data_IF_476416181933
#
_entry.id   IF_476416181933
#
_cell.length_a   1.000
_cell.length_b   1.000
_cell.length_c   1.000
_cell.angle_alpha   90.00
_cell.angle_beta   90.00
_cell.angle_gamma   90.00
#
_symmetry.space_group_name_H-M   'P 1'
#
loop_
_entity.id
_entity.type
_entity.pdbx_description
1 polymer ?
#
# COMPACT_ATOMS: atom_id res chain seq x y z
N UNK A 1 25.04 21.13 -83.79
CA UNK A 1 24.27 21.85 -82.33
C UNK A 1 22.96 21.08 -82.43
N UNK A 2 22.23 20.04 -81.52
CA UNK A 2 21.16 18.91 -81.46
C UNK A 2 20.38 18.48 -80.13
N UNK A 3 20.55 19.88 -79.41
CA UNK A 3 20.23 19.10 -78.57
C UNK A 3 18.80 19.46 -77.42
N UNK A 4 18.33 21.01 -77.56
CA UNK A 4 17.96 21.47 -77.27
C UNK A 4 15.80 22.14 -77.73
N UNK A 5 15.40 21.10 -78.41
CA UNK A 5 14.32 20.90 -79.29
C UNK A 5 13.42 19.90 -78.34
N UNK A 6 14.22 18.72 -77.37
CA UNK A 6 13.59 17.94 -76.43
C UNK A 6 13.07 18.31 -75.43
N UNK A 7 12.94 19.58 -75.35
CA UNK A 7 12.32 20.03 -74.00
C UNK A 7 10.90 19.78 -73.96
N UNK A 8 9.76 19.79 -74.89
CA UNK A 8 8.30 20.27 -74.91
C UNK A 8 7.24 19.09 -74.75
N UNK A 9 7.69 17.92 -75.20
CA UNK A 9 6.63 16.87 -75.24
C UNK A 9 6.28 15.52 -74.43
N UNK A 10 7.64 15.99 -73.38
CA UNK A 10 7.30 15.32 -72.33
C UNK A 10 6.72 15.59 -70.94
N UNK A 11 6.25 17.08 -70.77
CA UNK A 11 5.98 17.41 -69.91
C UNK A 11 4.22 18.21 -69.89
N UNK A 12 3.49 17.83 -70.65
CA UNK A 12 2.28 17.76 -70.67
C UNK A 12 1.27 16.64 -71.58
N UNK A 13 1.69 15.26 -71.17
CA UNK A 13 1.07 14.63 -71.05
C UNK A 13 0.82 13.41 -69.85
N UNK A 14 0.89 13.53 -68.63
CA UNK A 14 0.47 12.98 -67.29
C UNK A 14 0.00 13.78 -66.31
N UNK A 15 -1.32 14.56 -66.93
CA UNK A 15 -2.69 14.58 -66.20
C UNK A 15 -3.54 14.21 -66.64
N UNK A 16 -4.05 13.09 -66.02
CA UNK A 16 -5.25 12.47 -65.86
C UNK A 16 -5.09 10.71 -65.48
N UNK A 17 -5.34 10.60 -63.71
CA UNK A 17 -5.94 9.87 -63.15
C UNK A 17 -6.31 10.13 -62.10
N UNK A 18 -7.38 9.56 -61.02
CA UNK A 18 -7.90 9.61 -59.89
C UNK A 18 -7.64 9.97 -58.32
N UNK A 19 -8.15 10.76 -57.84
CA UNK A 19 -8.38 11.41 -56.65
C UNK A 19 -9.08 10.12 -55.62
N UNK A 20 -8.65 9.45 -54.84
CA UNK A 20 -9.81 8.51 -54.59
C UNK A 20 -8.87 7.45 -53.39
N UNK A 21 -8.82 7.81 -51.71
CA UNK A 21 -9.09 7.36 -51.08
C UNK A 21 -8.30 8.36 -49.63
N UNK A 22 -9.29 9.18 -49.17
CA UNK A 22 -9.37 9.28 -47.58
C UNK A 22 -9.44 8.57 -46.63
N UNK A 23 -8.35 8.25 -45.69
CA UNK A 23 -9.80 7.38 -44.88
C UNK A 23 -10.25 8.08 -43.68
N UNK A 24 -10.86 8.11 -43.79
CA UNK A 24 -11.84 9.14 -42.78
C UNK A 24 -11.51 8.74 -41.65
N UNK A 25 -11.75 9.52 -40.50
CA UNK A 25 -11.59 9.63 -39.32
C UNK A 25 -12.62 8.71 -38.75
N UNK A 26 -11.88 7.62 -38.18
CA UNK A 26 -12.82 6.49 -37.24
C UNK A 26 -13.34 7.34 -36.28
N UNK A 27 -14.33 7.81 -35.97
CA UNK A 27 -15.11 8.50 -34.99
C UNK A 27 -14.88 7.71 -33.12
N UNK A 28 -14.68 8.46 -32.39
CA UNK A 28 -14.26 8.21 -31.31
C UNK A 28 -15.49 7.06 -30.86
N UNK A 29 -14.74 5.94 -29.66
CA UNK A 29 -16.32 5.02 -29.12
C UNK A 29 -16.88 6.11 -28.41
N UNK A 30 -18.10 6.00 -28.43
CA UNK A 30 -18.72 6.68 -27.74
C UNK A 30 -18.98 7.12 -26.54
N UNK A 31 -18.71 8.34 -26.26
CA UNK A 31 -18.40 8.78 -24.88
C UNK A 31 -19.68 8.67 -23.71
N UNK A 32 -19.26 7.09 -23.30
CA UNK A 32 -20.54 7.13 -21.77
C UNK A 32 -20.73 8.93 -21.42
N UNK A 33 -21.86 9.39 -21.92
CA UNK A 33 -21.80 10.51 -20.99
C UNK A 33 -22.27 10.00 -19.41
N UNK A 34 -22.00 10.45 -18.63
CA UNK A 34 -21.97 10.32 -17.28
C UNK A 34 -23.20 10.33 -17.12
N UNK A 35 -24.33 9.23 -17.02
CA UNK A 35 -25.72 9.24 -16.50
C UNK A 35 -25.28 9.83 -14.77
N UNK A 36 -26.12 10.98 -15.13
CA UNK A 36 -26.47 11.75 -13.59
C UNK A 36 -27.13 10.20 -12.73
N UNK A 37 -25.49 9.98 -12.01
CA UNK A 37 -26.40 9.55 -10.68
C UNK A 37 -27.33 10.02 -9.68
N UNK A 38 -28.83 9.64 -9.54
CA UNK A 38 -28.99 10.87 -8.83
C UNK A 38 -28.86 10.54 -7.37
N UNK A 39 -28.80 11.80 -7.17
CA UNK A 39 -28.19 12.27 -5.68
C UNK A 39 -29.26 12.01 -5.20
N UNK A 40 -29.03 10.70 -4.43
CA UNK A 40 -30.55 10.36 -3.52
C UNK A 40 -29.94 11.44 -2.24
N UNK A 41 -30.37 12.47 -1.90
CA UNK A 41 -30.63 12.93 -0.96
C UNK A 41 -31.05 12.20 0.33
N UNK A 42 -30.21 11.87 1.03
CA UNK A 42 -30.17 11.57 1.98
C UNK A 42 -31.02 12.84 3.11
N UNK A 43 -31.83 12.58 3.18
CA UNK A 43 -32.67 13.44 4.55
C UNK A 43 -32.20 13.19 5.64
N UNK A 44 -31.31 13.74 6.57
CA UNK A 44 -30.97 13.76 7.98
C UNK A 44 -32.42 13.67 8.60
N UNK A 45 -32.92 12.95 9.09
CA UNK A 45 -34.11 13.02 10.20
C UNK A 45 -33.66 12.92 11.58
N UNK A 46 -33.25 14.18 11.81
CA UNK A 46 -32.63 14.40 13.48
C UNK A 46 -33.74 13.94 14.17
N UNK A 47 -33.10 12.75 14.38
CA UNK A 47 -34.01 11.97 15.56
C UNK A 47 -33.07 12.58 16.78
N UNK A 48 -34.38 13.19 18.22
CA UNK A 48 -33.51 13.23 19.60
C UNK A 48 -33.17 12.41 20.17
N UNK A 49 -31.86 12.36 21.06
CA UNK A 49 -31.69 11.36 22.02
C UNK A 49 -32.32 10.99 22.75
N UNK A 50 -32.66 9.65 23.59
CA UNK A 50 -32.70 9.04 24.18
C UNK A 50 -32.86 9.52 25.53
N UNK A 51 -33.62 9.68 26.28
CA UNK A 51 -33.88 10.27 28.06
C UNK A 51 -32.61 9.68 28.78
N UNK A 52 -31.51 10.68 29.41
CA UNK A 52 -30.61 9.94 30.23
C UNK A 52 -30.97 9.18 31.64
N UNK A 53 -30.88 7.98 31.55
CA UNK A 53 -31.04 6.96 32.63
C UNK A 53 -30.45 7.61 33.45
N UNK A 54 -30.93 7.68 35.00
CA UNK A 54 -30.84 8.26 36.18
C UNK A 54 -29.81 7.06 36.86
N UNK A 55 -28.32 7.04 36.67
CA UNK A 55 -27.93 5.58 37.51
C UNK A 55 -28.61 6.01 39.57
N UNK A 56 -29.50 5.30 39.91
CA UNK A 56 -29.47 4.99 41.14
C UNK A 56 -28.47 4.66 41.99
N UNK A 57 -27.87 5.06 42.84
CA UNK A 57 -26.82 4.84 43.57
C UNK A 57 -27.28 3.45 44.59
N UNK A 58 -26.73 2.72 44.25
CA UNK A 58 -26.89 1.27 46.05
C UNK A 58 -25.42 1.74 45.89
N UNK A 59 -26.01 1.59 47.63
CA UNK A 59 -25.00 1.80 48.84
C UNK A 59 -23.39 0.08 48.78
N UNK A 60 -22.66 0.72 49.44
CA UNK A 60 -21.42 -0.18 49.45
C UNK A 60 -21.94 -1.34 50.27
N UNK A 61 -21.55 -2.44 49.71
CA UNK A 61 -21.19 -3.86 50.59
C UNK A 61 -20.49 -3.90 51.05
N UNK A 62 -20.05 -4.58 52.55
CA UNK A 62 -18.98 -4.76 53.64
C UNK A 62 -17.91 -5.70 52.90
N UNK A 63 -16.54 -6.17 52.84
CA UNK A 63 -16.32 -6.62 52.42
C UNK A 63 -15.93 -7.37 53.95
N UNK A 64 -16.09 -9.07 53.61
CA UNK A 64 -15.51 -10.34 54.54
C UNK A 64 -14.35 -10.68 54.76
N UNK A 65 -13.72 -10.89 55.09
CA UNK A 65 -12.23 -10.59 55.39
C UNK A 65 -12.08 -12.10 54.46
N UNK A 66 -11.24 -11.78 53.63
CA UNK A 66 -10.17 -12.76 52.71
C UNK A 66 -9.05 -13.81 53.85
N UNK A 67 -8.74 -15.05 53.87
CA UNK A 67 -7.91 -15.42 54.55
C UNK A 67 -6.38 -14.91 53.71
N UNK A 68 -5.53 -14.63 54.91
CA UNK A 68 -4.06 -14.22 54.22
C UNK A 68 -3.14 -16.35 54.12
N UNK A 69 -3.29 -16.25 52.69
CA UNK A 69 -2.32 -17.16 52.66
C UNK A 69 -1.12 -16.75 52.63
N UNK A 70 -0.13 -17.41 53.06
CA UNK A 70 1.22 -16.83 53.37
C UNK A 70 2.24 -17.03 51.79
N UNK A 71 3.41 -15.71 51.52
CA UNK A 71 4.01 -15.78 50.11
C UNK A 71 4.94 -17.39 50.37
N UNK A 72 4.80 -18.34 49.60
CA UNK A 72 5.97 -19.20 49.44
C UNK A 72 7.32 -18.76 48.64
N UNK A 73 7.75 -19.29 48.85
CA UNK A 73 9.68 -18.48 47.98
C UNK A 73 9.37 -18.61 46.28
N UNK A 74 10.13 -17.44 46.01
CA UNK A 74 10.03 -17.03 44.86
C UNK A 74 10.49 -17.71 43.91
N UNK A 75 9.77 -18.46 42.66
CA UNK A 75 9.92 -18.83 41.76
C UNK A 75 11.51 -18.24 41.22
N UNK A 76 12.43 -18.37 40.56
CA UNK A 76 13.61 -17.54 39.93
C UNK A 76 13.03 -17.84 38.84
N UNK A 77 13.32 -16.57 38.20
CA UNK A 77 12.45 -16.16 36.53
C UNK A 77 13.32 -17.29 35.81
N UNK A 78 12.43 -18.01 35.03
CA UNK A 78 12.76 -19.09 33.94
C UNK A 78 12.98 -18.32 33.06
N UNK A 79 13.98 -18.08 32.30
CA UNK A 79 14.61 -17.12 30.79
C UNK A 79 13.98 -17.57 30.27
N UNK A 80 12.26 -17.47 29.53
CA UNK A 80 12.01 -17.52 28.06
C UNK A 80 12.83 -17.61 26.89
N UNK A 81 13.01 -18.47 26.24
CA UNK A 81 14.13 -18.75 25.12
C UNK A 81 13.50 -17.31 24.32
N UNK A 82 14.35 -16.24 23.66
CA UNK A 82 14.17 -15.74 22.61
C UNK A 82 14.22 -16.51 21.54
N UNK A 83 12.99 -16.20 20.72
CA UNK A 83 12.84 -16.90 19.80
C UNK A 83 13.97 -16.67 18.95
N UNK A 84 14.65 -17.76 18.35
CA UNK A 84 15.68 -17.95 17.90
C UNK A 84 15.00 -17.48 16.12
N UNK A 85 15.42 -16.47 15.45
CA UNK A 85 15.04 -15.96 13.77
C UNK A 85 15.33 -16.43 13.14
N UNK A 86 14.36 -17.51 13.16
CA UNK A 86 14.46 -18.78 11.74
C UNK A 86 14.46 -18.07 10.47
N UNK A 87 15.69 -18.40 9.81
CA UNK A 87 15.93 -17.99 8.30
C UNK A 87 14.76 -18.33 7.87
N UNK A 88 13.77 -17.33 7.07
CA UNK A 88 12.90 -17.33 6.37
C UNK A 88 13.39 -18.57 5.40
N UNK A 89 12.87 -19.33 4.68
CA UNK A 89 12.99 -20.79 3.81
C UNK A 89 13.30 -20.05 2.72
N UNK A 90 14.28 -19.51 1.83
CA UNK A 90 14.62 -19.46 0.34
C UNK A 90 12.94 -20.06 -0.15
N UNK A 91 12.58 -19.24 -1.09
CA UNK A 91 11.25 -20.02 -1.63
C UNK A 91 12.18 -21.08 -2.43
N UNK A 92 11.10 -21.94 -2.70
CA UNK A 92 11.46 -23.02 -3.76
C UNK A 92 11.94 -22.63 -5.19
N UNK A 93 12.95 -22.93 -5.68
CA UNK A 93 14.10 -22.09 -6.51
C UNK A 93 13.83 -21.68 -7.84
N UNK A 94 12.75 -21.47 -8.38
CA UNK A 94 12.04 -21.41 -9.39
C UNK A 94 10.57 -20.32 -9.59
N UNK A 95 10.78 -19.37 -9.68
CA UNK A 95 9.29 -18.47 -10.15
C UNK A 95 8.86 -19.11 -11.39
N UNK A 96 7.50 -19.52 -12.05
CA UNK A 96 7.74 -20.07 -13.25
C UNK A 96 8.92 -20.65 -13.86
N UNK A 97 9.43 -21.40 -13.53
CA UNK A 97 10.93 -21.61 -13.90
C UNK A 97 12.19 -21.12 -13.93
N UNK A 98 11.89 -19.81 -13.53
CA UNK A 98 13.06 -19.11 -13.72
C UNK A 98 13.96 -18.70 -12.09
N UNK A 99 15.25 -18.91 -11.87
CA UNK A 99 15.98 -18.77 -10.80
C UNK A 99 15.48 -17.11 -10.15
N UNK A 100 15.16 -17.03 -9.20
CA UNK A 100 15.09 -15.99 -8.17
C UNK A 100 16.30 -14.45 -8.92
N UNK A 101 17.39 -15.21 -8.80
CA UNK A 101 18.44 -14.53 -9.20
C UNK A 101 18.35 -13.79 -10.70
N UNK A 102 17.66 -14.41 -11.24
CA UNK A 102 17.21 -14.49 -13.00
C UNK A 102 16.47 -12.87 -12.96
N UNK A 103 15.87 -12.58 -12.10
CA UNK A 103 14.83 -11.83 -12.58
C UNK A 103 14.90 -10.63 -11.33
N UNK A 104 15.38 -11.02 -10.05
CA UNK A 104 15.77 -10.16 -8.89
C UNK A 104 17.18 -10.28 -8.81
N UNK A 105 17.30 -8.12 -9.50
CA UNK A 105 18.73 -8.20 -9.70
C UNK A 105 19.02 -7.01 -8.82
N UNK A 106 19.71 -7.68 -7.62
CA UNK A 106 20.55 -6.78 -6.30
C UNK A 106 22.13 -7.44 -6.28
N UNK A 107 22.54 -6.44 -6.82
CA UNK A 107 23.92 -6.21 -6.35
C UNK A 107 24.78 -6.75 -5.05
N UNK A 108 25.69 -7.69 -4.77
CA UNK A 108 25.42 -7.26 -3.58
C UNK A 108 25.78 -6.52 -2.74
N UNK A 109 26.81 -5.14 -3.12
CA UNK A 109 26.13 -3.76 -2.32
C UNK A 109 25.07 -3.21 -2.22
N UNK A 110 24.36 -3.36 -2.93
CA UNK A 110 22.77 -3.13 -2.72
C UNK A 110 22.28 -4.40 -1.45
N UNK A 111 22.37 -5.51 -1.48
CA UNK A 111 21.89 -6.25 -0.38
C UNK A 111 22.58 -5.96 0.33
N UNK A 112 23.96 -5.68 0.78
CA UNK A 112 24.26 -5.10 2.39
C UNK A 112 24.09 -3.97 2.68
N UNK A 113 23.41 -3.05 1.95
CA UNK A 113 23.22 -1.95 1.94
C UNK A 113 22.38 -2.10 2.54
N UNK A 114 21.23 -2.71 1.90
CA UNK A 114 19.81 -2.44 2.84
C UNK A 114 19.69 -3.62 4.14
N UNK A 115 20.60 -4.64 4.27
CA UNK A 115 20.64 -5.42 5.94
C UNK A 115 20.98 -4.22 6.68
N UNK A 116 22.22 -3.04 6.15
CA UNK A 116 22.58 -2.26 6.97
C UNK A 116 21.46 -0.94 7.51
N UNK A 117 20.53 -0.62 6.66
CA UNK A 117 19.53 0.04 6.74
C UNK A 117 18.49 -0.95 8.22
N UNK A 118 18.29 -2.04 7.41
CA UNK A 118 17.51 -2.51 8.73
C UNK A 118 18.47 -3.04 10.19
N UNK A 119 19.41 -2.95 10.47
CA UNK A 119 19.89 -2.85 11.74
C UNK A 119 20.23 -1.98 12.09
N UNK A 120 20.26 -0.53 11.24
CA UNK A 120 19.99 0.66 11.74
C UNK A 120 18.71 1.23 12.46
N UNK A 121 17.82 0.48 11.53
CA UNK A 121 16.27 0.61 12.16
C UNK A 121 15.93 0.39 13.29
N UNK A 122 16.73 -1.08 13.76
CA UNK A 122 16.40 -1.42 15.07
C UNK A 122 17.36 -1.22 16.61
N UNK A 123 18.39 -0.69 15.74
CA UNK A 123 19.37 0.36 16.46
C UNK A 123 18.27 1.69 16.83
N UNK A 124 17.75 2.26 16.23
CA UNK A 124 16.89 3.08 16.24
C UNK A 124 15.09 2.69 17.40
N UNK A 125 15.27 1.49 17.52
CA UNK A 125 13.95 0.96 18.19
C UNK A 125 13.07 0.67 16.98
N UNK A 126 12.99 0.69 15.87
CA UNK A 126 11.87 0.16 14.72
C UNK A 126 11.46 -1.15 15.19
N UNK A 127 10.51 -1.58 15.18
CA UNK A 127 9.60 -3.12 15.69
C UNK A 127 9.83 -3.95 14.54
N UNK A 128 11.19 -5.11 14.49
CA UNK A 128 11.35 -6.01 13.26
C UNK A 128 10.17 -7.01 13.17
N UNK A 129 8.81 -6.76 13.54
CA UNK A 129 7.72 -7.24 13.31
C UNK A 129 6.71 -6.65 12.70
N UNK A 130 6.99 -5.76 12.23
CA UNK A 130 6.19 -4.85 11.94
C UNK A 130 5.66 -4.29 10.44
N UNK A 131 5.47 -4.24 9.74
CA UNK A 131 5.21 -3.37 8.41
C UNK A 131 4.33 -2.17 8.55
N UNK A 132 4.29 -1.15 7.55
CA UNK A 132 3.19 0.10 7.25
C UNK A 132 2.83 -0.43 5.75
N UNK A 133 1.60 -0.21 5.43
CA UNK A 133 1.20 0.43 4.18
C UNK A 133 1.42 1.68 3.67
N UNK A 134 1.86 2.17 2.68
CA UNK A 134 1.50 4.05 1.60
C UNK A 134 1.08 3.41 0.79
N UNK A 135 -0.24 3.66 0.60
CA UNK A 135 -1.44 3.84 -1.03
C UNK A 135 -2.00 4.76 -1.07
N UNK A 136 -3.00 4.00 -2.36
CA UNK A 136 -4.24 4.75 -3.04
C UNK A 136 -5.58 3.80 -2.77
N UNK A 137 -6.50 4.45 -2.99
CA UNK A 137 -7.77 3.35 -3.12
C UNK A 137 -7.98 1.77 -3.38
N UNK A 138 -6.53 1.69 -4.24
CA UNK A 138 -6.56 0.02 -4.98
C UNK A 138 -6.07 -1.10 -3.31
N UNK A 139 -5.17 0.00 -2.30
CA UNK A 139 -4.12 -0.93 -1.38
C UNK A 139 -5.96 -0.45 -0.05
N UNK A 140 -7.11 -0.08 -0.27
CA UNK A 140 -8.21 0.18 0.84
C UNK A 140 -8.81 -0.91 0.69
N UNK A 141 -8.40 -2.40 -0.28
CA UNK A 141 -9.36 -3.02 -0.22
C UNK A 141 -8.72 -4.75 0.74
N UNK A 142 -9.93 -5.43 1.11
CA UNK A 142 -9.58 -6.60 2.05
C UNK A 142 -8.57 -7.61 1.18
N UNK A 143 -8.65 -7.84 -0.57
CA UNK A 143 -7.47 -8.47 -1.24
C UNK A 143 -6.06 -8.03 -0.85
N UNK A 144 -5.98 -6.73 -0.32
CA UNK A 144 -4.66 -6.34 -0.49
C UNK A 144 -4.39 -6.31 1.16
N UNK A 145 -3.71 -7.71 0.68
CA UNK A 145 -3.12 -8.56 1.95
C UNK A 145 -3.96 -8.90 3.14
N UNK A 146 -5.08 -7.96 3.82
CA UNK A 146 -5.72 -8.07 5.09
C UNK A 146 -6.19 -9.52 5.10
N UNK A 147 -6.38 -10.50 4.63
CA UNK A 147 -6.71 -11.76 4.34
C UNK A 147 -5.85 -12.60 5.32
N UNK A 148 -4.62 -12.34 5.56
CA UNK A 148 -3.16 -12.81 6.38
C UNK A 148 -3.91 -13.26 7.58
N UNK A 149 -4.17 -12.01 8.27
CA UNK A 149 -5.01 -11.67 9.73
C UNK A 149 -6.13 -12.15 10.02
N UNK A 150 -7.01 -12.11 9.12
CA UNK A 150 -8.29 -12.98 8.85
C UNK A 150 -8.29 -14.12 9.01
N UNK A 151 -7.51 -15.19 8.67
CA UNK A 151 -7.23 -16.51 8.61
C UNK A 151 -7.75 -17.24 7.29
N UNK A 152 -7.90 -15.99 6.56
CA UNK A 152 -8.98 -16.70 5.05
C UNK A 152 -8.08 -16.57 3.71
N UNK A 153 -6.73 -17.64 3.91
CA UNK A 153 -6.39 -17.66 3.53
C UNK A 153 -6.03 -19.25 2.89
N UNK A 154 -5.37 -19.83 1.72
CA UNK A 154 -4.51 -21.08 1.81
C UNK A 154 -3.47 -21.27 0.37
N UNK A 155 -2.60 -21.32 1.28
CA UNK A 155 -0.97 -21.15 0.39
C UNK A 155 -0.76 -22.26 -0.78
N UNK A 156 -1.88 -23.33 -0.51
CA UNK A 156 -1.21 -24.65 -1.23
C UNK A 156 0.22 -25.09 -0.94
N UNK A 157 0.20 -26.05 -1.35
CA UNK A 157 1.90 -26.74 -1.35
C UNK A 157 2.67 -26.01 -2.00
N UNK A 158 2.72 -25.16 -3.09
CA UNK A 158 3.64 -24.18 -3.69
C UNK A 158 4.08 -23.08 -3.21
N UNK A 159 3.45 -22.84 -2.14
CA UNK A 159 3.22 -21.12 -1.28
C UNK A 159 3.38 -21.38 0.03
N UNK A 160 3.38 -22.75 0.56
CA UNK A 160 3.85 -22.67 2.29
C UNK A 160 4.62 -22.40 2.34
N UNK A 161 5.88 -22.21 1.98
CA UNK A 161 7.09 -21.24 2.22
C UNK A 161 7.32 -19.54 2.86
N UNK A 162 6.14 -19.49 2.54
CA UNK A 162 5.77 -18.06 2.70
C UNK A 162 5.10 -18.08 4.67
N UNK A 163 4.60 -19.14 5.12
CA UNK A 163 3.77 -18.94 6.31
C UNK A 163 5.08 -18.59 7.47
N UNK A 164 5.97 -18.54 7.06
CA UNK A 164 6.86 -17.81 8.44
C UNK A 164 6.94 -16.58 8.01
N UNK A 165 6.55 -16.05 7.18
CA UNK A 165 6.88 -14.76 6.89
C UNK A 165 5.38 -14.03 7.39
N UNK A 166 4.37 -14.88 6.94
CA UNK A 166 3.01 -14.47 7.63
C UNK A 166 3.05 -14.31 8.86
N UNK A 167 3.29 -14.85 9.66
CA UNK A 167 3.25 -15.40 10.98
C UNK A 167 4.31 -14.12 11.75
N UNK A 168 5.55 -13.63 11.07
CA UNK A 168 6.66 -12.54 11.41
C UNK A 168 5.60 -11.23 11.71
N UNK A 169 5.03 -11.38 10.44
CA UNK A 169 4.35 -9.59 10.68
C UNK A 169 2.57 -9.81 11.27
N UNK A 170 2.31 -10.59 11.76
CA UNK A 170 0.60 -11.06 12.20
C UNK A 170 0.38 -9.77 13.09
N UNK A 171 -0.48 -8.94 12.55
CA UNK A 171 -1.24 -8.00 12.79
C UNK A 171 -0.82 -7.12 12.28
N UNK A 172 -0.04 -6.97 10.82
CA UNK A 172 0.33 -5.56 10.03
C UNK A 172 -0.34 -5.94 8.65
N UNK A 173 -1.28 -7.19 8.66
CA UNK A 173 -1.66 -7.67 7.47
C UNK A 173 -2.95 -6.97 6.68
N UNK A 174 -4.05 -6.99 8.67
CA UNK A 174 -5.08 -6.04 8.20
C UNK A 174 -5.21 -4.74 8.10
N UNK A 175 -4.18 -4.46 9.16
CA UNK A 175 -3.79 -2.50 9.26
C UNK A 175 -3.47 -1.64 8.28
N UNK A 176 -4.54 -1.14 7.24
CA UNK A 176 -4.64 -0.09 6.71
C UNK A 176 -3.92 1.05 6.72
N UNK A 177 -3.25 1.42 7.97
CA UNK A 177 -3.02 2.55 8.46
C UNK A 177 -3.75 3.52 7.89
N UNK A 178 -2.57 5.03 8.27
CA UNK A 178 -3.10 6.64 8.37
C UNK A 178 -2.28 6.99 6.96
N UNK A 179 -1.27 6.16 6.13
CA UNK A 179 -0.45 6.42 5.20
C UNK A 179 -1.51 5.77 4.03
N UNK A 180 -2.66 5.43 3.74
CA UNK A 180 -3.17 5.30 3.14
C UNK A 180 -4.39 6.13 2.97
N UNK A 181 -4.84 7.21 1.16
CA UNK A 181 -5.92 7.64 0.93
C UNK A 181 -6.52 7.09 -0.40
N UNK A 182 -8.03 7.31 -0.45
CA UNK A 182 -8.42 7.37 -1.58
C UNK A 182 -8.11 8.67 -2.70
N UNK A 183 -7.18 8.13 -3.68
CA UNK A 183 -6.75 9.45 -4.65
C UNK A 183 -5.28 9.75 -3.96
N UNK A 184 -4.56 9.39 -3.67
CA UNK A 184 -3.56 9.51 -2.90
C UNK A 184 -2.63 9.74 -4.07
N UNK A 185 -1.53 10.61 -4.39
CA UNK A 185 -0.85 10.65 -5.08
C UNK A 185 0.64 10.22 -4.59
N UNK A 186 1.78 10.35 -5.24
CA UNK A 186 3.43 10.91 -5.26
C UNK A 186 3.64 11.69 -4.24
N UNK A 187 2.67 12.99 -4.99
CA UNK A 187 3.10 14.40 -4.78
C UNK A 187 2.43 14.75 -3.09
N UNK A 188 1.68 14.19 -2.82
CA UNK A 188 0.68 14.73 -1.22
C UNK A 188 1.29 14.16 -0.68
N UNK A 189 2.57 12.67 -0.45
CA UNK A 189 2.78 12.29 0.58
C UNK A 189 3.35 12.88 1.75
N UNK A 190 4.28 14.12 1.54
CA UNK A 190 4.70 14.98 2.01
C UNK A 190 4.04 15.76 2.79
N UNK A 191 2.88 16.35 1.77
CA UNK A 191 1.99 17.76 2.21
C UNK A 191 0.89 16.78 3.88
N UNK A 192 1.23 17.82 4.83
CA UNK A 192 0.82 17.72 6.38
C UNK A 192 -0.93 18.06 5.89
N UNK A 193 -1.09 19.05 4.79
CA UNK A 193 -2.98 18.90 4.25
C UNK A 193 -3.29 17.67 4.07
N UNK A 194 -2.69 16.53 3.77
CA UNK A 194 -3.47 14.91 3.19
C UNK A 194 -3.05 14.17 4.39
N UNK A 195 -2.76 14.49 5.29
CA UNK A 195 -2.45 13.61 6.71
C UNK A 195 -3.71 13.84 7.32
N UNK A 196 -3.91 12.64 8.31
CA UNK A 196 -5.19 12.16 8.60
C UNK A 196 -5.48 13.01 10.31
N UNK A 197 -6.62 14.24 10.36
CA UNK A 197 -6.56 15.53 11.40
C UNK A 197 -6.83 14.31 13.10
N UNK A 198 -7.41 13.45 12.94
CA UNK A 198 -8.05 12.69 13.71
C UNK A 198 -6.17 11.96 14.57
N UNK A 199 -5.99 11.36 14.02
CA UNK A 199 -4.76 10.45 13.92
C UNK A 199 -3.43 11.67 14.24
N UNK A 200 -3.21 12.37 13.56
CA UNK A 200 -1.40 13.02 13.18
C UNK A 200 -1.79 14.39 13.49
N UNK A 201 -0.64 14.83 14.86
CA UNK A 201 -0.30 15.90 14.85
C UNK A 201 -0.35 17.09 13.89
N UNK A 202 -0.62 18.20 14.28
CA UNK A 202 -0.90 19.45 13.54
C UNK A 202 0.96 19.26 12.78
N UNK A 203 0.78 19.68 11.29
CA UNK A 203 1.83 19.64 10.86
C UNK A 203 2.69 18.65 10.44
N UNK A 204 2.40 17.04 10.96
CA UNK A 204 2.54 16.02 10.60
C UNK A 204 2.36 15.79 9.05
N UNK A 205 2.84 15.46 8.50
CA UNK A 205 2.69 14.30 6.97
C UNK A 205 2.48 12.77 7.54
N UNK A 206 2.04 12.47 6.48
CA UNK A 206 0.94 10.87 6.41
C UNK A 206 2.10 9.80 6.83
N UNK A 207 3.03 10.12 6.74
CA UNK A 207 4.12 8.45 7.15
C UNK A 207 4.95 9.12 8.15
N UNK A 208 5.49 10.36 8.21
CA UNK A 208 5.62 10.44 9.64
C UNK A 208 4.99 9.88 10.84
N UNK A 209 3.37 10.46 10.66
CA UNK A 209 2.41 10.18 11.40
C UNK A 209 2.27 8.29 11.73
N UNK A 210 2.17 7.56 10.45
CA UNK A 210 1.97 6.08 10.32
C UNK A 210 3.28 5.86 10.49
N UNK A 211 4.76 6.02 11.19
CA UNK A 211 5.48 5.97 11.72
C UNK A 211 5.80 5.67 13.24
N UNK A 212 5.19 7.17 13.23
CA UNK A 212 4.58 7.17 15.13
C UNK A 212 4.33 6.34 15.46
N UNK A 213 2.94 6.08 14.73
CA UNK A 213 1.81 5.49 15.26
C UNK A 213 1.97 3.43 15.25
N UNK A 214 2.26 3.09 14.36
CA UNK A 214 3.05 1.67 13.80
C UNK A 214 4.53 1.14 14.35
N UNK A 215 5.22 2.20 14.48
CA UNK A 215 6.70 1.81 14.55
C UNK A 215 7.24 0.87 13.73
N UNK A 216 7.39 0.80 12.00
CA UNK A 216 7.00 -0.92 11.47
C UNK A 216 9.08 -0.39 11.05
N UNK A 217 9.42 -1.55 11.16
CA UNK A 217 10.57 -1.75 10.31
C UNK A 217 10.81 -2.00 8.47
N UNK A 218 9.33 -2.27 7.96
CA UNK A 218 9.32 -2.65 6.30
C UNK A 218 7.59 -1.49 6.09
N UNK A 219 7.94 -0.99 4.86
CA UNK A 219 6.97 -0.03 4.39
C UNK A 219 6.61 -0.75 2.93
N UNK A 220 5.59 -1.13 3.05
CA UNK A 220 4.64 -1.77 1.70
C UNK A 220 4.58 -0.39 0.33
N UNK A 221 4.98 0.24 -0.17
CA UNK A 221 4.43 0.84 -0.72
C UNK A 221 3.66 0.99 -2.23
N UNK A 222 2.48 1.01 -2.00
CA UNK A 222 1.75 1.07 -3.52
C UNK A 222 0.90 2.47 -3.97
N UNK A 223 2.02 3.01 -4.82
CA UNK A 223 1.05 4.50 -5.34
C UNK A 223 1.31 4.29 -6.58
N UNK A 224 0.70 5.20 -7.79
CA UNK A 224 1.04 5.40 -9.28
C UNK A 224 -0.71 5.46 -10.22
N UNK A 225 -1.54 4.60 -9.14
CA UNK A 225 -2.79 4.39 -9.98
C UNK A 225 -3.46 6.06 -10.33
N UNK A 226 -3.36 6.83 -9.42
CA UNK A 226 -3.78 8.29 -9.74
C UNK A 226 -2.43 8.91 -10.67
N UNK A 227 -1.35 8.82 -10.94
CA UNK A 227 0.13 9.93 -10.82
C UNK A 227 0.19 9.74 -12.46
N UNK A 228 -0.73 9.88 -13.39
CA UNK A 228 -0.63 10.11 -14.75
C UNK A 228 0.29 11.44 -15.39
N UNK A 229 0.94 11.72 -14.61
CA UNK A 229 1.88 13.23 -15.00
C UNK A 229 3.43 12.51 -15.14
N UNK A 230 4.20 13.72 -15.51
CA UNK A 230 5.50 13.47 -14.90
C UNK A 230 6.40 13.71 -13.93
N UNK A 231 5.87 13.84 -12.96
CA UNK A 231 5.91 14.24 -11.68
C UNK A 231 5.82 13.00 -11.22
N UNK A 232 5.53 12.04 -11.26
CA UNK A 232 5.33 10.32 -10.27
C UNK A 232 6.52 10.45 -10.50
N UNK A 233 7.71 10.19 -11.07
CA UNK A 233 9.50 9.61 -10.59
C UNK A 233 9.73 10.48 -9.87
N UNK A 234 9.89 11.92 -9.55
CA UNK A 234 10.20 12.60 -9.35
C UNK A 234 9.68 12.90 -7.45
N UNK A 235 8.45 12.53 -7.16
CA UNK A 235 7.84 12.80 -6.05
C UNK A 235 8.05 11.19 -5.72
N UNK A 236 7.57 10.25 -6.05
CA UNK A 236 8.23 8.80 -5.56
C UNK A 236 9.53 8.37 -5.32
N UNK A 237 10.94 9.17 -5.71
CA UNK A 237 11.84 9.51 -5.46
C UNK A 237 12.29 10.04 -4.41
N UNK A 238 11.56 11.34 -3.69
CA UNK A 238 11.87 11.27 -2.29
C UNK A 238 10.92 10.49 -1.02
N UNK A 239 10.42 9.57 -1.28
CA UNK A 239 9.33 8.33 -0.60
C UNK A 239 10.71 6.94 -0.43
N UNK A 240 11.39 6.65 -1.74
CA UNK A 240 12.24 5.77 -1.56
C UNK A 240 13.30 6.02 -1.59
#
# INVERSE_FOLDING_TARGET
MRRSWLILTLLLALALLPAGCNPSPTPPPPTASPTAVAVAQSTSTTTPPPPTASATLSAPATPTPIPTTRPGPTDTPTTTPQPTASATPLPPIFLNGLPPESFILMPPETVANVQAIFARGQALGRDPHTFSKLGDSVALTSHYLTKFDEGRYNLGSDYAYLQPAIDHYAGSFARYGVAIRVGLHAWSVFDPLWANKEWCEPNEDMLTCEFRLNNPSVLLIRLGSNDNGPGFGVNLRQVV
#
